data_IF_941766058348
#
_entry.id   IF_941766058348
#
_cell.length_a   1.000
_cell.length_b   1.000
_cell.length_c   1.000
_cell.angle_alpha   90.00
_cell.angle_beta   90.00
_cell.angle_gamma   90.00
#
_symmetry.space_group_name_H-M   'P 1'
#
loop_
_entity.id
_entity.type
_entity.pdbx_description
1 polymer ?
#
# COMPACT_ATOMS: atom_id res chain seq x y z
N UNK A 1 -13.28 -26.14 31.02
CA UNK A 1 -13.51 -26.59 29.42
C UNK A 1 -13.74 -24.54 28.98
N UNK A 2 -13.11 -24.36 28.74
CA UNK A 2 -12.99 -23.01 28.03
C UNK A 2 -13.12 -23.47 26.05
N UNK A 3 -14.63 -23.01 25.94
CA UNK A 3 -15.03 -22.71 24.82
C UNK A 3 -14.10 -22.11 23.99
N UNK A 4 -13.71 -22.43 23.50
CA UNK A 4 -13.05 -21.46 22.04
C UNK A 4 -14.22 -21.00 20.64
N UNK A 5 -13.74 -19.94 20.49
CA UNK A 5 -15.34 -18.92 19.91
C UNK A 5 -14.96 -19.41 18.25
N UNK A 6 -16.04 -18.79 17.69
CA UNK A 6 -15.66 -19.07 16.07
C UNK A 6 -14.31 -18.78 15.81
N UNK A 7 -13.92 -18.23 16.72
CA UNK A 7 -12.14 -17.81 15.84
C UNK A 7 -10.92 -18.21 16.47
N UNK A 8 -11.43 -19.61 17.47
CA UNK A 8 -10.38 -20.10 18.47
C UNK A 8 -9.70 -19.31 19.54
N UNK A 9 -10.30 -17.82 19.64
CA UNK A 9 -9.63 -17.47 20.69
C UNK A 9 -10.84 -17.38 21.52
N UNK A 10 -10.61 -16.59 23.30
CA UNK A 10 -11.65 -16.80 24.03
C UNK A 10 -12.78 -15.44 23.89
N UNK A 11 -13.70 -15.49 24.68
CA UNK A 11 -14.74 -14.58 24.56
C UNK A 11 -14.21 -13.08 24.55
N UNK A 12 -13.59 -12.67 25.58
CA UNK A 12 -13.06 -11.77 25.84
C UNK A 12 -12.52 -11.18 24.40
N UNK A 13 -11.11 -11.93 24.32
CA UNK A 13 -10.37 -11.83 23.06
C UNK A 13 -11.28 -11.12 22.01
N UNK A 14 -12.59 -11.90 21.65
CA UNK A 14 -13.26 -11.53 20.59
C UNK A 14 -14.17 -10.23 20.45
N UNK A 15 -14.91 -9.89 21.90
CA UNK A 15 -15.73 -8.83 22.01
C UNK A 15 -14.37 -7.63 22.11
N UNK A 16 -12.97 -8.08 22.28
CA UNK A 16 -12.45 -6.78 21.84
C UNK A 16 -11.61 -6.88 20.83
N UNK A 17 -11.35 -7.23 19.69
CA UNK A 17 -11.14 -7.78 18.39
C UNK A 17 -12.48 -6.84 17.66
N UNK A 18 -13.38 -6.79 18.12
CA UNK A 18 -14.74 -6.59 17.23
C UNK A 18 -14.73 -4.78 17.70
N UNK A 19 -14.26 -4.07 18.68
CA UNK A 19 -13.91 -2.55 19.39
C UNK A 19 -12.85 -1.83 18.84
N UNK A 20 -11.60 -2.97 17.97
CA UNK A 20 -10.54 -2.77 17.69
C UNK A 20 -10.53 -2.42 15.94
N UNK A 21 -10.72 -1.25 15.52
CA UNK A 21 -11.04 -0.73 14.47
C UNK A 21 -10.18 -1.56 13.31
N UNK A 22 -9.78 -0.80 12.10
CA UNK A 22 -8.45 -1.28 11.18
C UNK A 22 -7.57 0.15 11.03
N UNK A 23 -7.60 1.06 11.94
CA UNK A 23 -6.76 1.79 12.01
C UNK A 23 -6.00 1.58 13.69
N UNK A 24 -4.97 2.41 14.17
CA UNK A 24 -4.27 2.89 15.26
C UNK A 24 -5.30 3.14 16.43
N UNK A 25 -5.18 2.23 17.87
CA UNK A 25 -6.05 2.44 18.84
C UNK A 25 -5.29 2.06 20.22
N UNK A 26 -5.32 3.17 20.60
CA UNK A 26 -4.53 3.45 22.32
C UNK A 26 -5.15 2.35 23.03
N UNK A 27 -4.81 1.81 23.75
CA UNK A 27 -4.68 1.05 25.00
C UNK A 27 -5.89 1.06 25.89
N UNK A 28 -5.17 2.57 26.78
CA UNK A 28 -6.17 3.15 27.44
C UNK A 28 -7.43 3.51 27.54
N UNK A 29 -7.94 4.25 26.38
CA UNK A 29 -9.45 4.45 25.75
C UNK A 29 -10.02 3.19 25.54
N UNK A 30 -9.22 2.06 24.56
CA UNK A 30 -9.98 1.18 24.06
C UNK A 30 -10.62 0.23 25.32
N UNK A 31 -9.97 0.16 26.24
CA UNK A 31 -9.89 -0.84 27.63
C UNK A 31 -11.32 -0.28 28.13
N UNK A 32 -10.89 1.22 28.71
CA UNK A 32 -12.20 1.56 29.39
C UNK A 32 -13.31 1.41 28.30
N UNK A 33 -13.64 1.84 27.27
CA UNK A 33 -14.47 1.39 26.19
C UNK A 33 -15.68 0.03 26.55
N UNK A 34 -14.25 -0.99 26.63
CA UNK A 34 -14.51 -2.25 26.42
C UNK A 34 -15.61 -2.80 27.82
N UNK A 35 -14.76 -2.40 28.89
CA UNK A 35 -15.24 -1.91 29.98
C UNK A 35 -14.57 -3.47 30.63
N UNK A 36 -12.93 -3.74 30.35
CA UNK A 36 -12.47 -4.83 30.99
C UNK A 36 -11.42 -4.36 32.01
N UNK A 37 -11.34 -5.45 32.98
CA UNK A 37 -10.02 -5.22 33.73
C UNK A 37 -8.93 -5.36 33.17
N UNK A 38 -7.59 -4.43 34.00
CA UNK A 38 -6.55 -4.36 33.00
C UNK A 38 -5.80 -6.20 32.34
N UNK A 39 -5.61 -6.65 33.67
CA UNK A 39 -5.67 -8.37 33.73
C UNK A 39 -5.81 -8.81 32.21
N UNK A 40 -7.31 -9.34 32.73
CA UNK A 40 -8.45 -9.70 31.17
C UNK A 40 -8.05 -9.16 30.15
N UNK A 41 -8.01 -8.02 29.87
CA UNK A 41 -7.60 -6.73 28.89
C UNK A 41 -6.17 -7.66 28.47
N UNK A 42 -4.91 -7.31 29.34
CA UNK A 42 -3.96 -7.75 28.61
C UNK A 42 -3.85 -9.31 28.21
N UNK A 43 -4.12 -9.97 28.89
CA UNK A 43 -4.37 -11.51 28.73
C UNK A 43 -5.47 -11.64 26.85
N UNK A 44 -6.62 -10.75 26.65
CA UNK A 44 -6.73 -10.83 25.59
C UNK A 44 -6.02 -10.24 24.56
N UNK A 45 -5.02 -9.06 24.28
CA UNK A 45 -4.68 -8.61 23.68
C UNK A 45 -3.33 -9.68 23.41
N UNK A 46 -2.90 -10.41 24.24
CA UNK A 46 -1.80 -11.41 24.23
C UNK A 46 -2.35 -12.35 23.33
N UNK A 47 -3.25 -12.76 23.69
CA UNK A 47 -4.23 -14.26 22.81
C UNK A 47 -4.50 -13.56 21.44
N UNK A 48 -5.07 -12.05 21.23
CA UNK A 48 -5.28 -11.60 19.78
C UNK A 48 -3.76 -11.71 19.12
N UNK A 49 -2.75 -10.97 19.64
CA UNK A 49 -1.15 -11.20 19.40
C UNK A 49 -0.68 -12.17 18.93
N UNK A 50 -1.17 -13.34 19.63
CA UNK A 50 -0.78 -14.89 19.59
C UNK A 50 -1.09 -15.53 18.14
N UNK A 51 -2.57 -15.35 18.13
CA UNK A 51 -3.64 -15.62 17.09
C UNK A 51 -3.46 -14.94 15.89
N UNK A 52 -1.99 -13.68 15.56
CA UNK A 52 -1.93 -12.96 14.65
C UNK A 52 -2.75 -11.93 14.15
N UNK A 53 -4.02 -11.74 15.03
CA UNK A 53 -4.87 -11.35 14.84
C UNK A 53 -5.29 -9.70 14.91
N UNK A 54 -4.00 -9.36 15.38
CA UNK A 54 -3.72 -7.88 15.94
C UNK A 54 -2.39 -7.80 16.33
N UNK A 55 -1.77 -6.46 15.70
CA UNK A 55 -0.35 -5.65 15.71
C UNK A 55 -0.62 -4.91 17.19
N UNK A 56 0.31 -5.09 17.88
CA UNK A 56 0.45 -4.09 18.95
C UNK A 56 2.19 -3.51 19.13
N UNK A 57 1.82 -2.55 18.85
CA UNK A 57 3.16 -1.46 18.80
C UNK A 57 3.24 -0.47 20.17
N UNK A 58 3.75 -0.65 21.52
CA UNK A 58 4.25 -0.14 22.48
C UNK A 58 2.49 -0.30 22.75
N UNK A 59 1.92 1.18 22.83
CA UNK A 59 0.03 1.21 23.31
C UNK A 59 -0.75 1.09 22.59
N UNK A 60 -0.74 1.16 20.84
CA UNK A 60 -1.35 1.01 20.24
C UNK A 60 -1.42 0.01 19.44
N UNK A 61 -2.84 -0.39 19.07
CA UNK A 61 -3.39 -1.86 18.95
C UNK A 61 -4.03 -1.76 17.38
N UNK A 62 -3.88 -2.43 16.65
CA UNK A 62 -4.47 -2.17 15.26
C UNK A 62 -4.85 -3.77 15.16
N UNK A 63 -6.00 -3.71 14.26
CA UNK A 63 -6.31 -5.17 14.08
C UNK A 63 -5.76 -5.36 12.40
N UNK A 64 -5.18 -6.97 12.14
CA UNK A 64 -4.83 -7.55 11.07
C UNK A 64 -5.90 -8.09 10.16
N UNK A 65 -5.96 -7.55 9.30
CA UNK A 65 -7.05 -7.88 7.97
C UNK A 65 -6.34 -8.89 7.05
N UNK A 66 -7.06 -9.70 6.78
CA UNK A 66 -6.38 -11.12 6.02
C UNK A 66 -5.61 -10.62 5.31
N UNK A 67 -5.61 -10.05 4.31
CA UNK A 67 -4.46 -9.63 3.21
C UNK A 67 -3.34 -9.44 3.93
N UNK A 68 -3.23 -8.74 4.99
CA UNK A 68 -2.44 -7.69 5.51
C UNK A 68 -1.05 -8.54 6.08
N UNK A 69 -1.74 -9.59 6.40
CA UNK A 69 -0.79 -11.10 7.14
C UNK A 69 0.08 -11.84 5.88
N UNK A 70 -0.60 -12.07 5.34
CA UNK A 70 -0.27 -13.10 3.91
C UNK A 70 0.47 -12.45 2.95
N UNK A 71 0.13 -11.16 2.86
CA UNK A 71 0.96 -10.60 1.24
C UNK A 71 2.52 -9.62 2.10
N UNK A 72 2.43 -9.74 3.56
CA UNK A 72 3.85 -9.91 4.28
C UNK A 72 4.81 -10.48 4.01
N UNK A 73 3.94 -11.58 4.13
CA UNK A 73 5.24 -13.23 3.60
C UNK A 73 5.54 -13.72 2.63
N UNK A 74 5.08 -13.07 1.32
CA UNK A 74 5.33 -13.18 0.50
C UNK A 74 6.11 -11.98 -0.75
N UNK A 75 6.16 -10.88 -0.17
CA UNK A 75 7.30 -10.04 -0.34
C UNK A 75 8.93 -9.96 -0.16
N UNK A 76 9.44 -9.71 -0.89
CA UNK A 76 10.95 -9.82 -1.10
C UNK A 76 11.08 -8.80 0.23
N UNK A 77 12.69 -9.52 0.78
CA UNK A 77 13.33 -8.02 1.61
C UNK A 77 13.37 -7.09 1.61
N UNK A 78 13.80 -6.04 -0.13
CA UNK A 78 14.07 -5.25 -0.46
C UNK A 78 12.06 -4.25 0.09
N UNK A 79 11.03 -4.75 -0.48
CA UNK A 79 10.26 -4.15 -0.81
C UNK A 79 9.80 -4.50 0.64
N UNK A 80 10.14 -5.60 1.70
CA UNK A 80 9.71 -5.15 3.20
C UNK A 80 10.75 -3.20 3.65
N UNK A 81 12.21 -3.74 3.65
CA UNK A 81 12.65 -2.53 3.70
C UNK A 81 11.74 -1.59 3.35
N UNK A 82 11.21 -1.30 2.16
CA UNK A 82 10.38 0.11 1.32
C UNK A 82 9.38 0.21 2.40
N UNK A 83 8.33 -1.19 2.63
CA UNK A 83 7.14 -0.94 3.01
C UNK A 83 7.00 -0.53 4.37
N UNK A 84 8.51 -0.72 5.47
CA UNK A 84 8.48 -0.29 6.89
C UNK A 84 8.49 1.30 6.92
N UNK A 85 9.34 1.87 5.96
CA UNK A 85 9.96 3.15 5.59
C UNK A 85 8.28 4.45 5.56
N UNK A 86 7.15 3.26 4.61
CA UNK A 86 6.05 4.20 4.68
C UNK A 86 5.10 4.41 5.95
N UNK A 87 4.83 5.76 5.61
CA UNK A 87 3.52 6.28 6.95
C UNK A 87 2.89 4.59 7.35
N UNK A 88 2.39 4.52 8.80
CA UNK A 88 1.40 3.43 8.91
C UNK A 88 0.23 4.32 8.84
N UNK A 89 0.12 5.99 8.67
CA UNK A 89 -1.42 6.31 8.40
C UNK A 89 -2.05 6.60 7.19
N UNK A 90 -1.10 5.78 6.39
CA UNK A 90 -1.47 5.79 4.64
C UNK A 90 -1.16 7.44 3.93
N UNK A 91 -0.40 8.11 4.77
CA UNK A 91 0.17 9.56 4.52
C UNK A 91 1.47 9.24 3.20
N UNK A 92 1.09 9.77 2.38
CA UNK A 92 2.11 9.74 1.25
C UNK A 92 3.36 10.46 1.30
N UNK A 93 4.56 9.82 0.94
CA UNK A 93 6.07 9.87 1.07
C UNK A 93 6.44 10.59 0.02
N UNK A 94 6.92 11.33 -0.52
CA UNK A 94 8.11 11.29 -2.17
C UNK A 94 8.56 10.61 -2.04
N UNK A 95 9.01 9.72 -3.50
CA UNK A 95 9.51 8.27 -4.33
C UNK A 95 11.18 9.47 -4.09
N UNK A 96 11.56 10.41 -3.90
CA UNK A 96 12.93 10.99 -3.89
C UNK A 96 12.95 10.71 -2.19
N UNK A 97 12.44 11.12 -1.51
CA UNK A 97 13.07 10.69 -0.09
C UNK A 97 12.81 9.35 0.36
N UNK A 98 12.20 8.54 -0.13
CA UNK A 98 12.20 7.44 -0.01
C UNK A 98 13.04 6.72 -0.70
N UNK A 99 13.66 6.93 -1.76
CA UNK A 99 14.64 6.38 -1.91
C UNK A 99 16.00 7.12 -1.25
N UNK A 100 16.13 8.43 -0.61
CA UNK A 100 17.06 8.43 0.01
C UNK A 100 17.44 7.14 1.07
N UNK A 101 16.04 6.91 1.94
CA UNK A 101 16.17 6.90 2.91
C UNK A 101 16.51 5.27 3.13
N UNK A 102 15.95 4.08 2.20
CA UNK A 102 16.36 2.69 1.87
C UNK A 102 17.48 2.25 0.85
N UNK A 103 17.93 3.47 0.42
CA UNK A 103 19.46 3.25 0.34
C UNK A 103 19.88 2.14 -0.49
N UNK A 104 18.72 1.87 -1.71
CA UNK A 104 18.81 0.72 -2.70
C UNK A 104 18.64 1.53 -4.04
N UNK A 105 19.37 0.78 -4.73
CA UNK A 105 19.99 0.95 -6.46
C UNK A 105 18.62 1.56 -7.04
N UNK A 106 19.01 1.80 -8.19
CA UNK A 106 17.13 2.44 -8.71
C UNK A 106 16.77 1.04 -9.51
N UNK A 107 17.17 -0.15 -9.86
CA UNK A 107 16.44 -0.90 -10.45
C UNK A 107 15.94 -2.11 -9.08
N UNK A 108 16.95 -2.22 -8.48
CA UNK A 108 15.81 -3.11 -7.29
C UNK A 108 14.88 -1.76 -6.36
N UNK A 109 14.69 -0.78 -6.38
CA UNK A 109 13.69 -0.17 -5.74
C UNK A 109 12.74 0.28 -6.61
N UNK A 110 12.73 -0.03 -7.82
CA UNK A 110 11.47 -0.13 -9.25
C UNK A 110 11.04 -1.46 -8.86
N UNK A 111 11.75 -2.56 -8.91
CA UNK A 111 11.36 -3.57 -8.64
C UNK A 111 10.80 -4.22 -7.37
N UNK A 112 10.94 -3.86 -6.29
CA UNK A 112 10.32 -4.13 -4.84
C UNK A 112 9.11 -2.67 -4.74
N UNK A 113 9.06 -1.80 -5.57
CA UNK A 113 8.07 -0.91 -5.42
C UNK A 113 6.68 -1.31 -6.47
N UNK A 114 7.04 -2.49 -7.11
CA UNK A 114 6.37 -3.01 -8.66
C UNK A 114 5.84 -3.97 -7.86
N UNK A 115 6.54 -4.79 -7.00
CA UNK A 115 5.73 -5.85 -6.24
C UNK A 115 5.21 -5.28 -4.99
N UNK A 116 5.25 -4.90 -4.36
CA UNK A 116 4.70 -4.06 -3.15
C UNK A 116 3.50 -3.68 -4.32
N UNK A 117 3.32 -2.88 -5.36
CA UNK A 117 1.96 -2.11 -6.15
C UNK A 117 1.10 -3.88 -6.58
N UNK A 118 1.86 -4.50 -6.70
CA UNK A 118 1.30 -6.08 -6.96
C UNK A 118 0.69 -6.65 -6.10
N UNK A 119 1.48 -6.68 -4.68
CA UNK A 119 0.63 -7.19 -3.42
C UNK A 119 -0.71 -6.74 -3.40
N UNK A 120 -0.40 -5.22 -3.63
CA UNK A 120 -1.84 -4.19 -3.40
C UNK A 120 -1.21 -3.66 -2.10
N UNK A 121 -0.40 -4.04 -1.51
CA UNK A 121 0.45 -3.13 0.07
C UNK A 121 0.69 -1.23 -0.29
N UNK A 122 0.74 -1.25 -1.82
CA UNK A 122 1.19 0.89 -1.45
C UNK A 122 0.60 0.90 -2.59
N UNK A 123 0.06 2.16 -2.80
CA UNK A 123 -0.56 2.98 -4.11
C UNK A 123 0.40 3.93 -4.16
N UNK A 124 0.64 4.22 -5.46
CA UNK A 124 1.42 5.53 -6.22
C UNK A 124 0.44 6.80 -6.46
N UNK A 125 0.73 7.90 -6.03
CA UNK A 125 0.24 9.07 -6.46
C UNK A 125 0.46 9.62 -8.00
N UNK A 126 -0.54 10.20 -8.62
CA UNK A 126 -0.61 10.77 -10.01
C UNK A 126 0.59 12.07 -10.11
N UNK A 127 1.51 12.46 -9.36
CA UNK A 127 2.52 13.49 -9.49
C UNK A 127 4.07 13.21 -10.40
N UNK A 128 4.79 14.36 -10.78
CA UNK A 128 6.12 14.44 -11.61
C UNK A 128 7.02 14.06 -10.22
N UNK A 129 7.09 12.57 -10.18
CA UNK A 129 8.18 12.09 -8.95
C UNK A 129 7.64 11.30 -7.86
N UNK A 130 6.24 10.66 -8.16
CA UNK A 130 5.73 9.47 -7.46
C UNK A 130 5.62 9.19 -5.97
N UNK A 131 4.46 9.85 -5.47
CA UNK A 131 4.12 9.76 -3.86
C UNK A 131 4.00 8.00 -3.74
N UNK A 132 4.33 7.32 -2.41
CA UNK A 132 4.49 6.59 -2.36
C UNK A 132 3.60 6.33 -0.78
N UNK A 133 2.14 5.69 -1.24
CA UNK A 133 1.51 5.53 0.53
C UNK A 133 0.69 4.17 0.76
N UNK A 134 0.76 3.72 1.49
CA UNK A 134 0.50 2.52 2.51
C UNK A 134 -1.37 2.33 1.87
N UNK A 135 -2.01 1.21 1.09
CA UNK A 135 -3.07 0.90 1.09
C UNK A 135 -3.55 0.79 2.62
N UNK A 136 -4.36 2.07 2.58
CA UNK A 136 -5.06 1.58 3.94
C UNK A 136 -6.60 1.03 3.28
N UNK A 137 -7.06 0.02 3.45
CA UNK A 137 -8.46 -0.25 2.71
C UNK A 137 -9.84 0.27 3.11
N UNK A 138 -9.56 1.43 3.95
CA UNK A 138 -10.56 2.37 3.88
C UNK A 138 -10.61 3.29 2.41
N UNK A 139 -10.15 3.12 1.84
CA UNK A 139 -10.04 3.89 0.62
C UNK A 139 -9.70 2.79 -0.59
N UNK A 140 -10.37 1.74 -1.23
CA UNK A 140 -10.41 1.45 -2.48
C UNK A 140 -11.51 2.04 -3.39
N UNK A 141 -10.97 3.21 -3.65
CA UNK A 141 -11.47 3.69 -5.11
C UNK A 141 -11.24 2.99 -6.24
N UNK A 142 -12.56 1.83 -6.38
CA UNK A 142 -12.32 1.03 -8.01
C UNK A 142 -12.62 2.11 -9.74
N UNK A 143 -11.31 2.18 -9.42
CA UNK A 143 -10.91 2.81 -11.32
C UNK A 143 -8.89 2.58 -11.09
N UNK A 144 -8.90 1.31 -11.41
CA UNK A 144 -8.10 0.81 -12.67
C UNK A 144 -8.25 -0.24 -13.74
N UNK A 145 -8.83 0.47 -14.71
CA UNK A 145 -9.44 -0.19 -15.65
C UNK A 145 -7.76 0.18 -16.70
N UNK A 146 -7.70 -1.14 -16.64
CA UNK A 146 -6.64 -1.84 -17.26
C UNK A 146 -6.31 -0.99 -18.83
N UNK A 147 -5.12 -0.52 -19.16
CA UNK A 147 -4.87 0.05 -20.40
C UNK A 147 -4.53 -1.40 -20.88
N UNK A 148 -4.99 -1.48 -22.08
CA UNK A 148 -4.74 -1.90 -23.18
C UNK A 148 -4.16 -1.15 -24.52
N UNK A 149 -2.95 -1.26 -24.53
CA UNK A 149 -2.28 -0.76 -26.23
C UNK A 149 -3.07 -1.00 -26.84
N UNK A 150 -4.31 -0.85 -27.38
CA UNK A 150 -5.19 -1.12 -29.49
C UNK A 150 -4.25 -0.28 -30.15
N UNK A 151 -3.21 -0.75 -31.08
CA UNK A 151 -2.35 -0.73 -32.11
C UNK A 151 -3.58 -0.27 -32.89
N UNK A 152 -2.81 0.57 -34.10
CA UNK A 152 -3.87 1.13 -35.20
C UNK A 152 -4.95 1.67 -35.52
N UNK A 153 -5.95 2.98 -35.53
CA UNK A 153 -5.77 3.15 -37.42
C UNK A 153 -5.67 4.64 -37.29
N UNK A 154 -5.73 4.70 -38.81
CA UNK A 154 -5.00 6.54 -39.20
C UNK A 154 -6.21 7.14 -39.72
N UNK A 155 -6.54 8.13 -39.45
CA UNK A 155 -6.63 9.38 -40.10
C UNK A 155 -6.31 10.46 -39.99
N UNK A 156 -5.29 11.29 -40.81
CA UNK A 156 -5.22 12.83 -41.24
C UNK A 156 -6.59 13.61 -40.54
N UNK A 157 -5.87 14.85 -40.48
CA UNK A 157 -5.97 16.12 -41.14
C UNK A 157 -5.91 17.21 -39.85
N UNK A 158 -6.08 18.67 -40.36
CA UNK A 158 -4.71 19.23 -40.86
C UNK A 158 -3.65 19.98 -40.45
N UNK A 159 -2.65 20.64 -41.06
CA UNK A 159 -1.30 21.42 -40.47
C UNK A 159 -1.58 22.49 -39.62
N UNK A 160 -1.37 22.19 -38.50
CA UNK A 160 -0.89 23.39 -37.73
C UNK A 160 0.80 23.90 -37.70
N UNK A 161 1.22 25.11 -38.01
CA UNK A 161 2.31 25.61 -37.46
C UNK A 161 3.17 25.08 -36.56
N UNK A 162 4.02 24.31 -36.31
CA UNK A 162 4.93 23.73 -35.19
C UNK A 162 5.14 22.13 -35.26
N UNK A 163 4.88 21.09 -35.84
CA UNK A 163 4.55 19.70 -35.60
C UNK A 163 6.02 19.62 -36.18
N UNK A 164 7.28 18.62 -35.03
CA UNK A 164 7.90 17.81 -34.63
C UNK A 164 8.31 17.04 -36.26
N UNK A 165 8.99 16.66 -36.52
CA UNK A 165 9.50 15.98 -37.96
C UNK A 165 10.09 14.56 -37.13
N UNK A 166 9.46 13.36 -37.32
CA UNK A 166 9.37 12.18 -36.87
C UNK A 166 10.93 11.20 -37.38
N UNK A 167 11.44 12.09 -39.10
CA UNK A 167 12.54 11.35 -39.35
C UNK A 167 13.87 12.45 -39.82
N UNK A 168 14.90 12.38 -39.79
CA UNK A 168 15.43 13.15 -40.45
C UNK A 168 15.71 13.76 -42.08
N UNK A 169 15.51 12.67 -42.25
CA UNK A 169 14.79 12.67 -43.96
C UNK A 169 13.98 13.64 -44.10
N UNK A 170 12.70 13.99 -43.58
CA UNK A 170 11.99 14.99 -44.13
C UNK A 170 12.02 15.98 -44.01
N UNK A 171 13.18 16.61 -43.00
CA UNK A 171 13.69 17.90 -43.38
C UNK A 171 14.41 18.50 -44.48
N UNK A 172 14.79 17.33 -45.06
CA UNK A 172 15.81 18.00 -46.20
C UNK A 172 14.83 17.97 -47.85
N UNK A 173 13.64 17.29 -47.69
CA UNK A 173 12.95 16.73 -48.70
C UNK A 173 12.47 18.18 -49.66
N UNK A 174 11.66 19.48 -48.90
CA UNK A 174 11.54 20.57 -50.28
C UNK A 174 12.70 21.39 -50.59
N UNK A 175 14.12 20.74 -50.38
CA UNK A 175 15.39 21.29 -51.21
C UNK A 175 16.09 20.19 -52.54
N UNK A 176 15.54 19.50 -52.53
CA UNK A 176 15.57 18.20 -53.82
C UNK A 176 15.36 18.73 -55.40
N UNK A 177 13.94 19.73 -55.07
CA UNK A 177 14.08 20.28 -56.68
C UNK A 177 14.18 21.71 -56.72
N UNK A 178 15.57 21.85 -56.72
CA UNK A 178 16.24 23.53 -57.37
C UNK A 178 17.24 22.67 -58.07
#
# INVERSE_FOLDING_TARGET
MDGGGPMGVSRAAERLYTEIGTGWSNRGPLQSRVGMREERFAEAVEELVAAGLVLLEGRLLRRVTAGSAQDRLKISADARQIFDWLPPDGSTIGGLRLRSLVRLGNDRYRSAVDELKAAGLVRLGRGRGGTVARVDETVQGPDAEVSEPSVNDVSLTPAGPGQLVRRESELYQPFVDW
#
